data_IF_446023886846
#
_entry.id   IF_446023886846
#
_cell.length_a   1.000
_cell.length_b   1.000
_cell.length_c   1.000
_cell.angle_alpha   90.00
_cell.angle_beta   90.00
_cell.angle_gamma   90.00
#
_symmetry.space_group_name_H-M   'P 1'
#
loop_
_entity.id
_entity.type
_entity.pdbx_description
1 polymer ?
#
# COMPACT_ATOMS: atom_id res chain seq x y z
N UNK A 1 36.31 44.23 1.78
CA UNK A 1 35.09 43.77 1.04
C UNK A 1 35.18 42.43 0.32
N UNK A 2 36.22 41.83 -0.30
CA UNK A 2 36.24 40.49 -0.39
C UNK A 2 35.98 39.45 0.23
N UNK A 3 35.88 39.15 1.56
CA UNK A 3 35.66 38.39 2.72
C UNK A 3 33.86 38.17 2.76
N UNK A 4 33.48 39.47 2.22
CA UNK A 4 31.84 39.63 2.89
C UNK A 4 31.01 38.78 1.84
N UNK A 5 31.61 38.71 0.05
CA UNK A 5 31.15 38.14 -0.68
C UNK A 5 31.44 36.62 -1.07
N UNK A 6 32.24 36.08 -0.77
CA UNK A 6 32.48 34.50 -0.50
C UNK A 6 31.43 34.14 1.18
N UNK A 7 31.00 34.91 1.93
CA UNK A 7 30.44 33.74 2.76
C UNK A 7 28.72 33.87 1.99
N UNK A 8 28.38 35.23 1.17
CA UNK A 8 27.12 35.27 0.73
C UNK A 8 26.98 33.96 -0.67
N UNK A 9 28.15 33.94 -1.21
CA UNK A 9 28.40 32.85 -2.40
C UNK A 9 28.14 31.45 -1.56
N UNK A 10 28.72 31.23 -0.44
CA UNK A 10 28.77 30.35 0.42
C UNK A 10 27.21 29.77 1.21
N UNK A 11 26.53 30.55 1.14
CA UNK A 11 25.11 31.19 1.51
C UNK A 11 24.11 30.52 0.57
N UNK A 12 23.93 31.11 -0.35
CA UNK A 12 23.60 30.83 -1.54
C UNK A 12 23.27 29.49 -2.43
N UNK A 13 24.68 29.14 -2.02
CA UNK A 13 24.83 27.36 -2.06
C UNK A 13 24.31 26.55 -1.21
N UNK A 14 24.48 26.43 0.06
CA UNK A 14 23.92 26.24 0.90
C UNK A 14 22.34 26.17 0.89
N UNK A 15 21.42 27.48 0.57
CA UNK A 15 20.19 27.55 0.42
C UNK A 15 19.61 26.61 -0.43
N UNK A 16 20.23 26.54 -1.71
CA UNK A 16 20.12 26.30 -2.89
C UNK A 16 20.02 24.62 -2.73
N UNK A 17 21.06 24.09 -2.41
CA UNK A 17 21.18 22.80 -1.50
C UNK A 17 19.67 22.50 -1.05
N UNK A 18 19.83 22.75 0.38
CA UNK A 18 18.76 22.67 1.00
C UNK A 18 17.36 22.48 0.43
N UNK A 19 17.17 23.39 -0.49
CA UNK A 19 15.70 23.37 -1.18
C UNK A 19 15.86 22.51 -2.31
N UNK A 20 16.83 21.74 -2.78
CA UNK A 20 16.58 20.60 -3.51
C UNK A 20 16.40 19.36 -2.86
N UNK A 21 16.88 19.40 -1.73
CA UNK A 21 16.76 18.45 -0.79
C UNK A 21 14.96 18.13 -0.74
N UNK A 22 14.64 19.29 0.00
CA UNK A 22 13.55 19.29 0.55
C UNK A 22 11.92 18.99 -0.66
N UNK A 23 12.22 19.96 -1.67
CA UNK A 23 11.45 19.54 -3.49
C UNK A 23 10.88 18.19 -2.92
N UNK A 24 12.13 17.07 -2.79
CA UNK A 24 10.97 16.07 -2.88
C UNK A 24 10.18 15.30 -1.69
N UNK A 25 10.10 16.01 -0.19
CA UNK A 25 9.38 15.58 0.80
C UNK A 25 7.93 16.35 0.26
N UNK A 26 7.47 17.08 -0.65
CA UNK A 26 6.49 17.66 -0.64
C UNK A 26 5.48 17.19 -2.26
N UNK A 27 6.15 16.08 -2.77
CA UNK A 27 6.25 15.37 -3.70
C UNK A 27 4.51 14.41 -3.53
N UNK A 28 3.45 15.31 -3.72
CA UNK A 28 2.16 14.86 -3.43
C UNK A 28 2.01 14.13 -5.04
N UNK A 29 1.82 12.70 -4.83
CA UNK A 29 2.22 11.40 -5.75
C UNK A 29 1.02 11.35 -6.01
N UNK A 30 0.29 11.59 -5.73
CA UNK A 30 -1.34 11.16 -4.63
C UNK A 30 -2.41 12.12 -5.59
N UNK A 31 -1.55 13.69 -5.79
CA UNK A 31 -2.71 14.44 -6.43
C UNK A 31 -2.95 13.96 -7.81
N UNK A 32 -3.50 13.66 -8.23
CA UNK A 32 -4.22 13.78 -9.83
C UNK A 32 -3.67 12.88 -10.56
N UNK A 33 -3.16 11.43 -9.98
CA UNK A 33 -2.68 10.43 -11.57
C UNK A 33 -4.03 10.23 -12.54
N UNK A 34 -3.66 11.16 -13.83
CA UNK A 34 -4.44 10.58 -14.85
C UNK A 34 -4.37 9.34 -15.24
N UNK A 35 -5.62 8.76 -15.17
CA UNK A 35 -5.69 6.95 -15.49
C UNK A 35 -5.51 6.72 -13.62
N UNK A 36 -5.67 7.00 -12.46
CA UNK A 36 -6.05 6.39 -11.61
C UNK A 36 -7.13 5.24 -11.83
N UNK A 37 -8.41 5.57 -12.24
CA UNK A 37 -9.57 4.96 -12.84
C UNK A 37 -9.35 4.02 -13.53
N UNK A 38 -8.24 3.83 -14.22
CA UNK A 38 -8.03 2.77 -15.50
C UNK A 38 -7.21 1.54 -14.82
N UNK A 39 -6.14 2.77 -13.68
CA UNK A 39 -5.05 1.18 -12.94
C UNK A 39 -6.11 0.75 -12.24
N UNK A 40 -7.00 1.46 -11.52
CA UNK A 40 -8.26 -0.01 -10.61
C UNK A 40 -9.17 -0.48 -11.33
N UNK A 41 -10.03 -0.19 -12.83
CA UNK A 41 -10.17 -0.92 -13.44
C UNK A 41 -9.37 -2.28 -14.09
N UNK A 42 -7.79 -2.32 -14.27
CA UNK A 42 -7.31 -3.09 -14.72
C UNK A 42 -6.91 -4.52 -13.43
N UNK A 43 -6.40 -3.63 -12.14
CA UNK A 43 -6.06 -4.00 -11.38
C UNK A 43 -7.55 -5.26 -10.88
N UNK A 44 -8.72 -4.10 -10.67
CA UNK A 44 -10.49 -5.16 -10.74
C UNK A 44 -10.13 -6.53 -12.03
N UNK A 45 -10.21 -6.34 -12.99
CA UNK A 45 -9.51 -6.98 -13.98
C UNK A 45 -9.16 -8.33 -13.66
N UNK A 46 -7.94 -8.39 -12.57
CA UNK A 46 -7.32 -9.47 -12.42
C UNK A 46 -7.47 -10.20 -11.64
N UNK A 47 -8.58 -9.33 -10.59
CA UNK A 47 -9.10 -10.02 -9.27
C UNK A 47 -10.33 -10.65 -9.93
N UNK A 48 -11.23 -10.22 -10.39
CA UNK A 48 -12.32 -10.65 -11.17
C UNK A 48 -12.07 -12.06 -11.40
N UNK A 49 -12.86 -13.09 -11.01
CA UNK A 49 -12.01 -14.72 -11.61
C UNK A 49 -13.36 -14.63 -12.73
N UNK A 50 -14.69 -14.47 -12.63
CA UNK A 50 -15.84 -14.21 -13.98
C UNK A 50 -16.20 -12.75 -13.86
N UNK A 51 -16.04 -11.86 -15.05
CA UNK A 51 -16.35 -10.83 -15.51
C UNK A 51 -17.94 -11.11 -15.76
N UNK A 52 -18.38 -11.99 -16.51
CA UNK A 52 -20.25 -11.76 -16.31
C UNK A 52 -20.82 -12.56 -15.08
N UNK A 53 -20.47 -12.75 -13.91
CA UNK A 53 -21.16 -12.79 -12.67
C UNK A 53 -22.70 -11.76 -12.56
N UNK A 54 -22.52 -10.76 -12.74
CA UNK A 54 -24.12 -9.66 -12.68
C UNK A 54 -24.83 -9.93 -13.55
N UNK A 55 -24.40 -11.28 -14.68
CA UNK A 55 -25.41 -11.95 -15.60
C UNK A 55 -25.87 -13.23 -15.62
N UNK A 56 -25.67 -13.84 -14.47
CA UNK A 56 -25.54 -15.22 -14.14
C UNK A 56 -26.84 -15.17 -13.57
N UNK A 57 -28.10 -15.41 -13.89
CA UNK A 57 -29.26 -16.02 -12.96
C UNK A 57 -29.09 -17.06 -11.90
N UNK A 58 -28.14 -17.81 -12.96
CA UNK A 58 -28.01 -19.18 -11.63
C UNK A 58 -27.95 -19.19 -10.17
N UNK A 59 -28.19 -19.66 -9.32
CA UNK A 59 -28.34 -19.46 -7.93
C UNK A 59 -26.92 -20.38 -7.56
N UNK A 60 -26.37 -19.24 -6.71
CA UNK A 60 -24.77 -19.62 -6.45
C UNK A 60 -24.87 -21.35 -5.18
N UNK A 61 -24.36 -22.33 -5.34
CA UNK A 61 -24.05 -23.53 -5.25
C UNK A 61 -24.26 -23.47 -3.77
N UNK A 62 -23.80 -22.51 -3.15
CA UNK A 62 -24.00 -22.05 -1.20
C UNK A 62 -22.87 -22.50 -0.60
N UNK A 63 -22.92 -22.53 0.68
CA UNK A 63 -22.15 -23.43 1.84
C UNK A 63 -22.35 -25.21 2.30
N UNK A 64 -21.51 -25.85 1.42
CA UNK A 64 -21.57 -26.81 2.14
C UNK A 64 -22.13 -27.12 3.58
N UNK A 65 -22.68 -28.07 4.17
CA UNK A 65 -23.50 -28.54 5.31
C UNK A 65 -22.34 -27.91 6.56
N UNK A 66 -21.11 -29.27 6.32
CA UNK A 66 -19.88 -29.05 6.97
C UNK A 66 -19.49 -27.94 7.18
N UNK A 67 -18.98 -27.23 6.10
CA UNK A 67 -18.73 -25.94 6.49
C UNK A 67 -19.73 -24.34 7.41
N UNK A 68 -20.79 -24.75 6.91
CA UNK A 68 -22.01 -24.00 7.07
C UNK A 68 -22.02 -24.25 8.82
N UNK A 69 -22.05 -25.89 9.28
CA UNK A 69 -21.32 -26.08 10.81
C UNK A 69 -20.63 -25.13 11.64
N UNK A 70 -19.18 -25.84 10.77
CA UNK A 70 -18.22 -25.15 11.31
C UNK A 70 -17.98 -23.48 11.44
N UNK A 71 -18.59 -22.93 10.42
CA UNK A 71 -18.62 -21.32 10.68
C UNK A 71 -19.31 -21.01 11.84
N UNK A 72 -20.66 -21.79 11.92
CA UNK A 72 -21.60 -20.83 12.78
C UNK A 72 -20.73 -21.64 14.73
N UNK A 73 -20.23 -23.01 14.26
CA UNK A 73 -19.27 -23.05 15.90
C UNK A 73 -18.37 -22.41 16.02
N UNK A 74 -17.34 -21.97 14.97
CA UNK A 74 -16.58 -20.42 15.33
C UNK A 74 -16.84 -19.43 15.60
N UNK A 75 -18.13 -19.25 14.97
CA UNK A 75 -18.92 -17.67 15.55
C UNK A 75 -19.04 -17.93 16.88
N UNK A 76 -19.78 -19.00 17.30
CA UNK A 76 -20.56 -18.63 18.60
C UNK A 76 -19.45 -19.21 19.30
N UNK A 77 -18.45 -19.77 19.20
CA UNK A 77 -17.04 -20.08 20.27
C UNK A 77 -16.15 -18.40 20.30
N UNK A 78 -16.44 -17.56 19.14
CA UNK A 78 -15.95 -16.53 19.28
C UNK A 78 -16.27 -15.57 20.64
N UNK A 79 -17.37 -15.30 20.99
CA UNK A 79 -18.17 -15.36 22.09
C UNK A 79 -17.58 -16.04 23.44
N UNK A 80 -17.50 -17.01 23.53
CA UNK A 80 -17.13 -18.01 24.99
C UNK A 80 -15.38 -17.51 25.52
N UNK A 81 -14.39 -17.31 24.48
CA UNK A 81 -12.91 -17.06 24.79
C UNK A 81 -12.59 -15.51 24.10
N UNK A 82 -11.77 -15.00 24.32
CA UNK A 82 -11.22 -13.70 24.29
C UNK A 82 -10.16 -14.34 23.22
N UNK A 83 -10.43 -13.80 21.81
CA UNK A 83 -9.47 -14.25 20.49
C UNK A 83 -7.80 -14.21 21.27
N UNK A 84 -6.85 -15.34 21.22
CA UNK A 84 -5.95 -15.82 21.43
C UNK A 84 -4.68 -14.49 20.83
N UNK A 85 -4.02 -14.01 21.25
CA UNK A 85 -3.13 -12.94 20.85
C UNK A 85 -2.71 -13.31 19.46
N UNK A 86 -3.27 -12.42 18.14
CA UNK A 86 -2.77 -12.82 16.64
C UNK A 86 -1.33 -12.47 17.13
N UNK A 87 -0.11 -13.19 16.47
CA UNK A 87 1.04 -12.48 16.23
C UNK A 87 0.68 -11.41 14.93
N UNK A 88 1.07 -10.54 15.16
CA UNK A 88 0.90 -9.61 13.92
C UNK A 88 2.45 -9.63 12.92
N UNK A 89 2.15 -9.86 11.97
CA UNK A 89 3.18 -10.14 11.01
C UNK A 89 2.79 -8.63 10.90
N UNK A 90 4.21 -8.25 11.31
CA UNK A 90 4.46 -6.40 10.91
C UNK A 90 5.05 -7.00 8.92
N UNK A 91 4.35 -6.60 8.01
CA UNK A 91 4.66 -6.73 7.00
C UNK A 91 5.28 -5.40 6.43
N UNK A 92 6.74 -5.84 6.65
CA UNK A 92 7.99 -4.66 6.39
C UNK A 92 7.59 -3.51 5.18
N UNK A 93 6.57 -2.52 5.79
CA UNK A 93 6.68 -1.05 5.27
C UNK A 93 7.89 -0.23 6.03
N UNK A 94 9.40 -0.38 5.63
CA UNK A 94 9.93 0.18 6.48
C UNK A 94 11.20 -0.37 5.52
N UNK A 95 11.90 1.11 4.68
CA UNK A 95 12.90 1.75 4.21
C UNK A 95 13.34 1.34 2.78
N UNK A 96 13.69 1.87 1.81
CA UNK A 96 14.08 2.28 0.72
C UNK A 96 15.44 2.06 1.59
N UNK A 97 16.44 1.43 1.32
CA UNK A 97 17.64 1.61 1.34
C UNK A 97 17.90 0.34 0.07
N UNK A 98 17.98 1.13 -1.00
CA UNK A 98 18.94 0.95 -2.03
C UNK A 98 20.26 0.35 -1.81
N UNK A 99 20.13 -0.87 -2.28
CA UNK A 99 21.58 -2.01 -1.81
C UNK A 99 21.42 -3.01 -2.70
N UNK A 100 21.05 -3.18 -4.08
CA UNK A 100 21.41 -4.48 -4.58
C UNK A 100 22.37 -4.73 -5.25
N UNK A 101 23.09 -6.15 -5.11
CA UNK A 101 24.10 -6.71 -5.42
C UNK A 101 24.11 -8.09 -5.00
N UNK A 102 23.42 -9.21 -6.12
CA UNK A 102 24.12 -10.07 -7.21
C UNK A 102 23.70 -11.40 -6.53
N UNK A 103 23.21 -12.09 -6.21
CA UNK A 103 22.51 -12.99 -7.14
C UNK A 103 24.26 -14.54 -6.94
N UNK A 104 23.50 -15.22 -6.51
CA UNK A 104 24.16 -16.76 -6.54
C UNK A 104 25.23 -17.39 -5.85
#
# INVERSE_FOLDING_TARGET
MESQMDHRKFAIACVGLVASLVAGCAENRYREEEGFGDAVRAAKARQIINPDASRNTARPDGLDGTSAKATIDRYQKSYESPPPPVNVFTIGVTGGSSGTTGIR
#
